data_IF_106860220835
#
_entry.id   IF_106860220835
#
_cell.length_a   1.000
_cell.length_b   1.000
_cell.length_c   1.000
_cell.angle_alpha   90.00
_cell.angle_beta   90.00
_cell.angle_gamma   90.00
#
_symmetry.space_group_name_H-M   'P 1'
#
loop_
_entity.id
_entity.type
_entity.pdbx_description
1 polymer ?
#
# COMPACT_ATOMS: atom_id res chain seq x y z
N UNK A 1 -0.98 40.91 -47.40
CA UNK A 1 -1.69 39.68 -47.54
C UNK A 1 -1.00 38.53 -46.78
N UNK A 2 -1.60 38.72 -45.75
CA UNK A 2 -1.51 37.91 -43.92
C UNK A 2 -1.82 36.13 -45.05
N UNK A 3 -0.35 35.19 -44.45
CA UNK A 3 -0.77 33.60 -44.79
C UNK A 3 -1.37 33.58 -43.26
N UNK A 4 -2.28 32.41 -43.51
CA UNK A 4 -2.73 31.91 -42.46
C UNK A 4 -2.13 30.27 -42.61
N UNK A 5 -1.76 30.41 -41.05
CA UNK A 5 -0.84 28.40 -40.81
C UNK A 5 -2.15 27.89 -39.90
N UNK A 6 -2.70 26.98 -40.65
CA UNK A 6 -3.79 26.02 -40.45
C UNK A 6 -2.82 24.87 -39.73
N UNK A 7 -2.79 24.38 -38.66
CA UNK A 7 -2.34 23.97 -37.85
C UNK A 7 -3.49 22.68 -37.55
N UNK A 8 -3.15 21.78 -38.26
CA UNK A 8 -4.14 20.50 -38.45
C UNK A 8 -3.67 19.88 -36.37
N UNK A 9 -4.50 19.88 -35.30
CA UNK A 9 -4.55 18.75 -34.17
C UNK A 9 -4.82 17.57 -35.00
N UNK A 10 -3.55 16.69 -35.13
CA UNK A 10 -3.46 15.52 -34.54
C UNK A 10 -4.35 14.71 -33.50
N UNK A 11 -5.84 15.20 -33.24
CA UNK A 11 -5.88 14.15 -31.91
C UNK A 11 -5.51 12.75 -32.39
N UNK A 12 -4.78 12.38 -31.86
CA UNK A 12 -4.00 10.68 -31.42
C UNK A 12 -5.16 10.19 -30.40
N UNK A 13 -5.86 9.56 -31.29
CA UNK A 13 -6.46 8.58 -29.92
C UNK A 13 -5.64 7.38 -29.75
N UNK A 14 -4.91 7.84 -28.55
CA UNK A 14 -4.10 6.93 -27.64
C UNK A 14 -5.36 5.84 -27.21
N UNK A 15 -5.74 4.80 -27.90
CA UNK A 15 -6.28 3.50 -27.15
C UNK A 15 -5.23 3.17 -26.32
N UNK A 16 -6.06 3.55 -24.87
CA UNK A 16 -5.33 3.13 -23.82
C UNK A 16 -5.18 1.40 -23.70
N UNK A 17 -4.28 0.70 -24.25
CA UNK A 17 -4.54 -0.48 -24.00
C UNK A 17 -4.61 -0.56 -22.69
N UNK A 18 -5.74 -1.74 -22.08
CA UNK A 18 -6.10 -2.02 -20.96
C UNK A 18 -4.59 -3.07 -20.20
N UNK A 19 -3.54 -2.36 -19.73
CA UNK A 19 -2.50 -2.60 -19.57
C UNK A 19 -2.44 -3.64 -18.71
N UNK A 20 -2.71 -5.34 -18.99
CA UNK A 20 -2.80 -5.88 -17.97
C UNK A 20 -1.64 -6.22 -16.83
N UNK A 21 -1.76 -5.82 -15.78
CA UNK A 21 -1.58 -5.98 -14.36
C UNK A 21 -1.19 -7.63 -14.28
N UNK A 22 0.13 -8.19 -13.86
CA UNK A 22 0.39 -9.27 -13.49
C UNK A 22 0.97 -9.33 -12.45
N UNK A 23 0.66 -10.12 -11.16
CA UNK A 23 1.00 -10.53 -9.91
C UNK A 23 2.00 -11.41 -10.42
N UNK A 24 3.24 -11.32 -9.08
CA UNK A 24 3.93 -12.18 -9.22
C UNK A 24 4.53 -12.04 -7.52
N UNK A 25 4.37 -13.37 -6.97
CA UNK A 25 5.54 -13.58 -6.00
C UNK A 25 6.79 -13.89 -5.57
N UNK A 26 7.52 -14.05 -4.28
CA UNK A 26 8.34 -14.40 -3.88
C UNK A 26 8.50 -14.44 -2.46
N UNK A 27 9.63 -15.58 -1.76
CA UNK A 27 9.41 -15.53 -0.53
C UNK A 27 10.98 -15.62 0.26
N UNK A 28 10.98 -15.00 1.23
CA UNK A 28 12.53 -15.78 2.18
C UNK A 28 11.97 -16.38 3.40
N UNK A 29 13.16 -16.43 4.29
CA UNK A 29 12.54 -17.26 5.57
C UNK A 29 11.91 -16.00 6.38
N UNK A 30 11.76 -14.49 5.99
CA UNK A 30 10.99 -13.92 6.99
C UNK A 30 9.53 -12.89 6.50
N UNK A 31 10.25 -12.78 4.79
CA UNK A 31 9.45 -11.51 4.32
C UNK A 31 8.64 -12.15 3.06
N UNK A 32 7.59 -12.40 2.52
CA UNK A 32 6.96 -12.57 1.25
C UNK A 32 7.38 -11.67 0.75
N UNK A 33 7.19 -11.42 -0.39
CA UNK A 33 7.31 -10.31 -1.68
C UNK A 33 6.29 -9.95 -3.03
N UNK A 34 5.68 -9.00 -2.95
CA UNK A 34 4.54 -9.33 -3.85
C UNK A 34 4.64 -7.99 -5.06
N UNK A 35 4.84 -8.49 -6.42
CA UNK A 35 5.18 -7.19 -7.42
C UNK A 35 3.70 -7.25 -8.41
N UNK A 36 3.24 -6.03 -8.60
CA UNK A 36 1.92 -5.50 -9.51
C UNK A 36 3.31 -5.24 -10.35
N UNK A 37 2.89 -5.97 -11.59
CA UNK A 37 3.98 -5.92 -13.01
C UNK A 37 3.10 -5.22 -14.20
N UNK A 38 2.96 -3.51 -14.05
CA UNK A 38 2.62 -3.09 -15.77
C UNK A 38 3.64 -2.80 -16.60
N UNK A 39 3.29 -2.09 -17.69
CA UNK A 39 4.21 -2.43 -18.85
C UNK A 39 5.18 -1.66 -18.72
N UNK A 40 4.98 -0.61 -18.22
CA UNK A 40 6.51 0.63 -18.02
C UNK A 40 6.40 0.58 -16.50
N UNK A 41 6.17 -0.13 -15.49
CA UNK A 41 6.51 0.32 -13.98
C UNK A 41 6.40 -1.42 -13.26
N UNK A 42 6.72 -1.20 -12.13
CA UNK A 42 6.48 -2.58 -11.26
C UNK A 42 6.38 -1.59 -10.08
N UNK A 43 5.25 -2.35 -8.99
CA UNK A 43 5.78 -2.33 -7.83
C UNK A 43 5.96 -3.50 -6.77
N UNK A 44 7.07 -3.14 -6.02
CA UNK A 44 7.24 -4.52 -5.02
C UNK A 44 6.90 -3.79 -3.39
N UNK A 45 5.99 -5.17 -3.11
CA UNK A 45 5.66 -4.95 -1.30
C UNK A 45 6.56 -5.75 -0.68
N UNK A 46 7.12 -5.81 0.07
CA UNK A 46 7.94 -6.29 1.41
C UNK A 46 6.91 -6.73 2.47
N UNK A 47 6.16 -7.91 2.86
CA UNK A 47 5.79 -8.03 3.33
C UNK A 47 6.11 -9.05 4.68
N UNK A 48 5.73 -8.31 5.68
CA UNK A 48 6.11 -9.68 7.30
C UNK A 48 4.84 -9.97 7.62
N UNK A 49 5.14 -10.99 8.40
CA UNK A 49 3.93 -11.58 9.24
C UNK A 49 4.35 -10.90 10.54
N UNK A 50 2.85 -10.36 11.23
CA UNK A 50 2.59 -9.39 12.51
C UNK A 50 1.90 -10.55 13.08
N UNK A 51 2.66 -10.60 14.47
CA UNK A 51 1.95 -11.38 15.59
C UNK A 51 2.11 -10.35 17.06
N UNK A 52 0.58 -10.14 17.45
CA UNK A 52 0.40 -9.56 18.65
C UNK A 52 -0.72 -10.68 20.00
N UNK A 53 -0.84 -10.48 20.98
CA UNK A 53 -1.67 -11.08 21.65
C UNK A 53 -3.42 -10.81 21.26
N UNK A 54 -3.53 -9.26 20.17
CA UNK A 54 -4.95 -9.39 19.88
C UNK A 54 -5.38 -9.58 18.84
N UNK A 55 -4.11 -10.59 18.18
CA UNK A 55 -4.37 -10.59 16.68
C UNK A 55 -3.10 -10.83 16.19
N UNK A 56 -3.38 -11.67 14.59
CA UNK A 56 -1.80 -11.79 13.79
C UNK A 56 -2.93 -11.27 12.51
N UNK A 57 -1.46 -10.70 11.68
CA UNK A 57 -2.02 -10.02 10.52
C UNK A 57 -0.95 -10.22 9.50
N UNK A 58 -0.61 -9.39 8.87
CA UNK A 58 0.50 -8.85 7.81
C UNK A 58 0.51 -7.47 7.62
N UNK A 59 2.19 -7.15 7.47
CA UNK A 59 2.74 -5.25 7.75
C UNK A 59 3.21 -5.49 6.48
N UNK A 60 3.27 -4.05 6.22
CA UNK A 60 4.23 -3.55 5.14
C UNK A 60 5.01 -3.20 5.27
N UNK A 61 6.14 -3.91 5.27
CA UNK A 61 7.54 -3.36 5.71
C UNK A 61 8.59 -2.01 4.76
N UNK A 62 7.80 -2.22 3.86
CA UNK A 62 8.48 -1.65 2.53
C UNK A 62 7.55 -1.76 1.07
N UNK A 63 7.70 -0.88 0.26
CA UNK A 63 6.97 -0.63 -1.08
C UNK A 63 8.09 0.24 -2.23
N UNK A 64 8.62 -0.53 -3.27
CA UNK A 64 9.38 0.09 -4.35
C UNK A 64 8.94 0.11 -5.52
N UNK A 65 9.18 1.19 -5.95
CA UNK A 65 8.22 1.55 -7.50
C UNK A 65 9.84 1.70 -8.46
N UNK A 66 9.64 0.44 -9.40
CA UNK A 66 10.78 0.49 -10.56
C UNK A 66 10.08 1.04 -12.05
N UNK A 67 11.30 0.89 -12.46
CA UNK A 67 10.67 2.05 -13.63
C UNK A 67 11.43 1.24 -14.80
N UNK A 68 10.72 -0.05 -15.87
CA UNK A 68 11.13 -0.43 -16.74
C UNK A 68 12.52 0.48 -17.51
N UNK A 69 13.28 -0.49 -18.10
CA UNK A 69 14.51 -0.23 -18.33
C UNK A 69 14.17 -0.56 -20.02
N UNK A 70 15.65 0.01 -21.37
CA UNK A 70 16.03 -0.63 -22.33
C UNK A 70 15.69 -2.26 -22.27
N UNK A 71 16.48 -2.45 -21.83
CA UNK A 71 16.79 -3.83 -21.87
C UNK A 71 15.72 -4.93 -21.34
N UNK A 72 14.62 -4.55 -20.81
CA UNK A 72 13.27 -5.16 -20.21
C UNK A 72 13.66 -5.41 -19.06
N UNK A 73 14.47 -4.84 -17.74
CA UNK A 73 14.43 -5.10 -16.51
C UNK A 73 13.61 -3.88 -15.86
N UNK A 74 13.68 -4.08 -15.00
CA UNK A 74 13.28 -3.63 -13.97
C UNK A 74 13.68 -2.93 -12.74
N UNK A 75 13.91 -1.58 -12.69
CA UNK A 75 15.16 -0.49 -11.17
C UNK A 75 14.00 0.61 -10.73
N UNK A 76 14.72 -0.27 -9.52
CA UNK A 76 13.72 0.84 -8.52
C UNK A 76 14.98 1.30 -7.43
N UNK A 77 14.37 1.83 -6.67
CA UNK A 77 15.34 2.32 -5.51
C UNK A 77 16.71 1.06 -4.62
N UNK A 78 15.74 0.36 -4.30
CA UNK A 78 16.35 -0.55 -3.65
C UNK A 78 16.30 -2.25 -4.17
N UNK A 79 15.27 -2.33 -5.06
CA UNK A 79 14.96 -3.43 -6.09
C UNK A 79 15.01 -3.43 -7.46
N UNK A 80 15.29 -4.26 -7.79
CA UNK A 80 15.45 -4.87 -9.51
C UNK A 80 14.95 -5.92 -10.07
N UNK A 81 14.07 -6.30 -11.40
CA UNK A 81 13.47 -7.35 -11.62
C UNK A 81 14.56 -7.56 -13.01
N UNK A 82 15.17 -8.55 -13.36
CA UNK A 82 15.66 -9.04 -14.30
C UNK A 82 15.33 -10.37 -15.42
N UNK A 83 14.97 -10.10 -16.15
CA UNK A 83 14.46 -11.12 -17.05
C UNK A 83 15.84 -12.08 -16.95
N UNK A 84 14.88 -13.52 -16.72
CA UNK A 84 15.71 -15.02 -16.72
C UNK A 84 15.01 -16.00 -17.83
N UNK A 85 16.24 -16.77 -18.24
CA UNK A 85 15.38 -17.93 -19.21
C UNK A 85 14.74 -18.80 -18.95
N UNK A 86 13.88 -18.39 -17.86
CA UNK A 86 12.81 -19.17 -16.89
C UNK A 86 12.20 -18.58 -16.16
N UNK A 87 11.30 -17.49 -16.22
CA UNK A 87 10.42 -16.53 -15.96
C UNK A 87 11.55 -15.76 -15.02
N UNK A 88 11.12 -14.36 -14.67
CA UNK A 88 11.57 -13.08 -14.12
C UNK A 88 12.35 -13.63 -13.02
N UNK A 89 14.02 -13.14 -12.52
CA UNK A 89 14.26 -13.68 -11.22
C UNK A 89 14.28 -11.90 -10.75
N UNK A 90 13.80 -11.77 -9.19
CA UNK A 90 14.31 -10.15 -8.26
C UNK A 90 15.40 -10.59 -7.73
N UNK A 91 15.86 -9.31 -7.71
CA UNK A 91 17.21 -9.49 -7.13
C UNK A 91 16.51 -8.16 -6.15
N UNK A 92 16.76 -8.49 -4.64
CA UNK A 92 16.88 -7.14 -3.53
C UNK A 92 17.88 -7.17 -3.31
N UNK A 93 18.41 -6.10 -3.41
CA UNK A 93 20.21 -4.81 -3.52
C UNK A 93 20.84 -6.04 -5.01
N UNK A 94 20.70 -4.65 -5.85
CA UNK A 94 21.24 -4.89 -7.33
C UNK A 94 22.72 -5.56 -7.22
N UNK A 95 23.68 -5.47 -6.31
CA UNK A 95 25.06 -6.26 -6.07
C UNK A 95 24.76 -7.06 -5.65
N UNK A 96 23.62 -7.80 -5.11
CA UNK A 96 23.75 -9.15 -4.36
C UNK A 96 23.66 -10.20 -5.68
N UNK A 97 24.34 -11.07 -5.51
CA UNK A 97 24.34 -12.62 -6.70
C UNK A 97 23.00 -13.17 -6.45
N UNK A 98 22.19 -13.33 -5.31
CA UNK A 98 21.08 -14.26 -4.81
C UNK A 98 20.16 -13.19 -5.22
N UNK A 99 19.58 -13.84 -6.62
CA UNK A 99 17.83 -13.38 -6.74
C UNK A 99 16.59 -13.98 -6.06
N UNK A 100 15.49 -14.02 -6.21
CA UNK A 100 14.18 -15.20 -5.40
C UNK A 100 13.55 -15.65 -7.02
N UNK A 101 13.21 -16.52 -6.79
CA UNK A 101 12.33 -16.93 -8.24
C UNK A 101 11.22 -16.54 -7.95
N UNK A 102 10.33 -16.24 -9.43
CA UNK A 102 9.47 -15.30 -9.11
C UNK A 102 8.21 -16.31 -9.81
N UNK A 103 7.00 -16.57 -9.38
CA UNK A 103 6.05 -17.34 -8.90
C UNK A 103 5.13 -16.53 -9.23
N UNK A 104 4.01 -17.11 -10.11
CA UNK A 104 2.47 -16.38 -10.28
C UNK A 104 1.73 -17.10 -9.32
N UNK A 105 0.79 -16.56 -8.26
CA UNK A 105 0.12 -16.49 -7.35
C UNK A 105 -1.15 -16.56 -7.54
N UNK A 106 -2.02 -17.29 -7.00
CA UNK A 106 -3.68 -16.64 -6.79
C UNK A 106 -3.92 -15.06 -6.53
N UNK A 107 -4.63 -14.10 -7.61
CA UNK A 107 -4.85 -13.15 -7.43
C UNK A 107 -5.73 -12.73 -5.95
N UNK A 108 -6.45 -13.23 -5.53
CA UNK A 108 -7.07 -13.25 -4.02
C UNK A 108 -6.40 -13.42 -3.09
N UNK A 109 -5.95 -14.09 -3.15
CA UNK A 109 -4.97 -14.40 -2.26
C UNK A 109 -3.69 -13.43 -1.46
N UNK A 110 -3.36 -13.25 -2.93
CA UNK A 110 -2.01 -11.63 -2.95
C UNK A 110 -2.81 -10.44 -2.53
N UNK A 111 -4.28 -10.38 -3.06
CA UNK A 111 -4.87 -9.27 -2.61
C UNK A 111 -5.41 -8.89 -1.38
N UNK A 112 -5.86 -10.36 -0.76
CA UNK A 112 -6.12 -10.58 0.68
C UNK A 112 -4.90 -9.72 1.61
N UNK A 113 -3.64 -10.36 1.09
CA UNK A 113 -2.77 -9.93 2.19
C UNK A 113 -2.01 -8.99 1.96
N UNK A 114 -2.08 -8.30 0.79
CA UNK A 114 -1.65 -6.98 0.56
C UNK A 114 -2.46 -5.72 1.06
N UNK A 115 -4.02 -6.43 1.13
CA UNK A 115 -4.82 -5.44 1.76
C UNK A 115 -5.14 -5.53 3.51
N UNK A 116 -4.44 -7.15 3.76
CA UNK A 116 -4.31 -6.98 5.35
C UNK A 116 -3.18 -5.74 5.77
N UNK A 117 -2.15 -6.04 4.88
CA UNK A 117 -0.86 -5.63 5.13
C UNK A 117 -1.15 -4.08 5.26
N UNK A 118 -1.94 -3.43 4.09
CA UNK A 118 -1.77 -2.06 4.19
C UNK A 118 -2.89 -1.12 4.97
N UNK A 119 -3.96 -1.96 5.35
CA UNK A 119 -5.05 -1.70 6.51
C UNK A 119 -4.66 -1.52 7.85
N UNK A 120 -3.58 -2.42 8.35
CA UNK A 120 -3.17 -2.88 9.54
C UNK A 120 -2.58 -1.51 9.82
N UNK A 121 -1.54 -1.22 8.96
CA UNK A 121 -0.01 -0.66 8.68
C UNK A 121 -0.85 0.85 8.85
N UNK A 122 -1.77 1.45 8.10
CA UNK A 122 -2.52 3.28 8.13
C UNK A 122 -2.92 2.83 9.54
N UNK A 123 -3.53 2.26 10.06
CA UNK A 123 -4.76 1.95 11.09
C UNK A 123 -3.32 2.24 12.58
N UNK A 124 -2.86 1.48 12.01
CA UNK A 124 -1.11 1.70 13.42
C UNK A 124 -0.98 2.72 13.36
N UNK A 125 -0.42 2.92 12.27
CA UNK A 125 0.20 4.50 12.26
C UNK A 125 -0.85 5.89 12.54
N UNK A 126 -1.99 5.93 12.41
CA UNK A 126 -3.38 6.74 12.77
C UNK A 126 -3.52 6.51 14.62
N UNK A 127 -3.73 5.24 14.43
CA UNK A 127 -3.64 4.71 16.25
C UNK A 127 -2.41 5.71 17.51
N UNK A 128 -1.02 5.72 16.80
CA UNK A 128 0.64 5.49 16.87
C UNK A 128 0.52 7.54 17.03
N UNK A 129 -0.31 8.27 16.02
CA UNK A 129 -0.56 9.56 15.61
C UNK A 129 -1.54 10.26 16.86
N UNK A 130 -3.02 9.02 17.05
CA UNK A 130 -3.58 10.01 18.11
C UNK A 130 -3.03 10.22 19.48
N UNK A 131 -2.42 8.56 19.83
CA UNK A 131 -1.66 8.37 21.04
C UNK A 131 -0.98 9.56 21.39
N UNK A 132 0.09 10.14 20.18
CA UNK A 132 1.06 10.95 20.67
C UNK A 132 0.72 12.42 21.17
N UNK A 133 -1.02 12.95 20.26
CA UNK A 133 -1.32 13.86 20.23
C UNK A 133 -2.09 13.60 21.60
N UNK A 134 -2.61 13.06 21.81
CA UNK A 134 -3.52 12.75 23.20
C UNK A 134 -3.20 10.96 24.22
N UNK A 135 -2.08 11.78 24.67
CA UNK A 135 -1.40 10.33 25.97
C UNK A 135 -2.63 9.97 26.71
N UNK A 136 -3.36 10.51 27.31
CA UNK A 136 -4.46 10.32 27.98
C UNK A 136 -5.62 9.61 27.54
N UNK A 137 -5.73 9.72 26.48
CA UNK A 137 -7.08 8.34 25.77
C UNK A 137 -6.98 7.05 25.69
N UNK A 138 -5.54 6.86 25.74
CA UNK A 138 -5.28 5.66 25.54
C UNK A 138 -5.52 4.76 24.08
N UNK A 139 -5.58 5.63 23.13
CA UNK A 139 -6.30 4.95 21.77
C UNK A 139 -4.93 3.75 21.12
N UNK A 140 -5.65 2.34 20.84
CA UNK A 140 -4.76 1.26 21.34
C UNK A 140 -4.70 0.74 19.62
N UNK A 141 -3.74 0.54 18.85
CA UNK A 141 -3.52 0.11 17.79
C UNK A 141 -4.29 -1.12 17.61
N UNK A 142 -4.15 -2.11 18.44
CA UNK A 142 -4.93 -3.36 18.84
C UNK A 142 -6.02 -3.65 18.40
N UNK A 143 -7.11 -2.46 18.27
CA UNK A 143 -8.08 -2.45 17.57
C UNK A 143 -8.44 -2.40 16.30
N UNK A 144 -7.40 -2.15 15.44
CA UNK A 144 -6.99 -2.23 14.00
C UNK A 144 -7.43 -3.86 13.12
N UNK A 145 -7.12 -4.87 13.92
CA UNK A 145 -7.46 -6.13 13.95
C UNK A 145 -9.08 -6.56 14.01
N UNK A 146 -9.55 -6.27 15.01
CA UNK A 146 -11.23 -5.96 14.83
C UNK A 146 -11.88 -5.48 14.08
N UNK A 147 -11.23 -4.46 13.29
CA UNK A 147 -11.49 -3.37 12.18
C UNK A 147 -11.53 -4.15 11.41
N UNK A 148 -10.04 -4.99 11.18
CA UNK A 148 -9.80 -5.43 10.02
C UNK A 148 -10.70 -6.61 9.21
N UNK A 149 -11.56 -7.23 10.77
CA UNK A 149 -12.22 -8.80 10.26
C UNK A 149 -13.87 -7.80 9.52
N UNK A 150 -13.80 -6.78 10.26
CA UNK A 150 -15.25 -6.14 10.23
C UNK A 150 -15.06 -5.70 8.31
N UNK A 151 -14.01 -5.84 7.78
CA UNK A 151 -13.87 -4.97 6.47
C UNK A 151 -14.65 -5.94 5.58
N UNK A 152 -15.30 -5.72 4.75
CA UNK A 152 -16.41 -6.48 3.49
C UNK A 152 -15.17 -6.60 2.49
N UNK A 153 -15.29 -7.76 1.83
CA UNK A 153 -14.38 -8.12 0.49
C UNK A 153 -13.69 -7.47 0.65
N UNK A 154 -12.41 -8.46 1.25
CA UNK A 154 -10.92 -8.39 1.63
C UNK A 154 -10.28 -8.90 0.56
N UNK A 155 -10.44 -9.51 -0.20
CA UNK A 155 -9.93 -9.34 -1.92
C UNK A 155 -9.82 -9.04 -2.98
N UNK A 156 -10.75 -7.86 -2.75
CA UNK A 156 -10.91 -6.59 -4.08
C UNK A 156 -9.38 -6.19 -4.20
N UNK A 157 -9.49 -6.21 -5.33
CA UNK A 157 -8.23 -5.19 -6.57
C UNK A 157 -7.23 -4.57 -4.95
N UNK A 158 -6.35 -4.27 -5.20
CA UNK A 158 -5.07 -3.66 -4.05
C UNK A 158 -5.13 -2.26 -3.81
N UNK A 159 -5.38 -1.66 -5.30
CA UNK A 159 -5.38 -0.14 -6.14
C UNK A 159 -6.91 0.73 -5.10
N UNK A 160 -7.73 -0.80 -5.65
CA UNK A 160 -9.35 -0.06 -5.44
C UNK A 160 -9.33 -0.04 -3.88
N UNK A 161 -8.73 -1.58 -3.03
CA UNK A 161 -9.13 -1.24 -1.76
C UNK A 161 -8.20 -0.06 -1.05
N UNK A 162 -7.17 0.47 -1.37
CA UNK A 162 -6.46 1.11 -0.14
C UNK A 162 -6.90 2.79 -1.10
N UNK A 163 -7.89 2.91 -2.04
CA UNK A 163 -8.88 4.58 -1.99
C UNK A 163 -9.70 4.27 -1.06
N UNK A 164 -10.57 2.62 -1.14
CA UNK A 164 -11.31 2.40 0.26
C UNK A 164 -11.08 2.61 1.58
N UNK A 165 -9.81 2.41 1.87
CA UNK A 165 -8.74 2.15 2.95
C UNK A 165 -8.70 3.46 3.43
N UNK A 166 -7.96 4.52 2.60
CA UNK A 166 -7.96 5.73 3.22
C UNK A 166 -8.59 6.35 3.65
N UNK A 167 -9.97 6.52 2.86
CA UNK A 167 -10.93 6.94 2.99
C UNK A 167 -11.78 6.65 4.70
N UNK A 168 -12.02 5.52 4.69
CA UNK A 168 -12.52 4.71 5.92
C UNK A 168 -10.92 5.23 7.24
N UNK A 169 -10.20 5.16 7.32
CA UNK A 169 -8.70 5.37 8.58
C UNK A 169 -9.26 6.97 8.55
N UNK A 170 -9.35 7.86 7.35
CA UNK A 170 -9.53 9.22 7.17
C UNK A 170 -10.82 9.78 8.58
N UNK A 171 -11.67 9.05 7.91
CA UNK A 171 -13.32 9.28 8.42
C UNK A 171 -13.11 8.74 10.07
N UNK A 172 -12.74 7.54 10.55
CA UNK A 172 -12.42 7.49 11.49
C UNK A 172 -11.34 8.42 12.09
N UNK A 173 -9.82 8.51 12.15
CA UNK A 173 -9.10 9.98 12.69
C UNK A 173 -10.24 10.76 12.50
N UNK A 174 -10.87 11.74 11.89
CA UNK A 174 -11.33 12.77 11.92
C UNK A 174 -12.36 12.93 12.87
N UNK A 175 -13.46 11.75 13.11
CA UNK A 175 -14.20 11.59 14.48
C UNK A 175 -13.65 11.39 15.74
N UNK A 176 -12.52 10.37 15.49
CA UNK A 176 -11.46 10.51 16.85
C UNK A 176 -11.09 11.91 17.55
N UNK A 177 -10.60 12.84 16.48
CA UNK A 177 -10.32 14.18 16.68
C UNK A 177 -11.12 14.76 17.42
N UNK A 178 -12.52 15.09 16.73
CA UNK A 178 -13.34 15.40 17.11
C UNK A 178 -14.30 15.21 18.71
N UNK A 179 -14.22 13.79 18.84
CA UNK A 179 -14.26 13.19 20.09
C UNK A 179 -13.20 13.90 21.33
N UNK A 180 -12.20 14.04 20.70
CA UNK A 180 -11.06 14.40 21.93
C UNK A 180 -10.97 16.11 21.97
N UNK A 181 -11.33 16.43 21.24
CA UNK A 181 -10.98 18.35 21.18
C UNK A 181 -12.03 18.66 22.30
N UNK A 182 -13.66 17.80 21.79
CA UNK A 182 -14.70 18.05 22.86
C UNK A 182 -14.42 17.76 23.98
N UNK A 183 -14.09 16.90 24.29
CA UNK A 183 -13.37 15.82 25.96
C UNK A 183 -12.63 17.26 26.54
N UNK A 184 -11.92 17.33 25.62
CA UNK A 184 -10.65 18.80 26.21
C UNK A 184 -11.87 20.36 26.93
N UNK A 185 -11.89 20.83 25.82
CA UNK A 185 -13.39 21.47 26.16
C UNK A 185 -14.14 21.85 27.20
N UNK A 186 -14.97 20.32 27.00
CA UNK A 186 -16.24 20.32 28.62
C UNK A 186 -14.92 19.74 29.64
N UNK A 187 -13.64 19.50 29.51
CA UNK A 187 -12.97 19.96 30.54
C UNK A 187 -12.50 21.00 31.31
N UNK A 188 -12.14 21.81 30.55
CA UNK A 188 -12.00 23.37 30.38
C UNK A 188 -13.24 23.90 31.27
N UNK A 189 -14.36 23.99 30.46
CA UNK A 189 -15.07 24.37 31.12
C UNK A 189 -15.77 24.20 32.28
N UNK A 190 -15.35 23.10 32.96
CA UNK A 190 -15.58 22.71 34.25
C UNK A 190 -14.30 23.63 35.30
N UNK A 191 -13.20 23.66 34.60
CA UNK A 191 -12.19 24.24 35.73
C UNK A 191 -12.89 25.29 35.69
N UNK A 192 -13.18 26.36 34.45
CA UNK A 192 -13.25 27.39 35.03
C UNK A 192 -14.36 28.15 35.27
N UNK A 193 -15.38 26.91 35.71
CA UNK A 193 -16.31 27.10 36.80
C UNK A 193 -16.54 26.74 38.21
N UNK A 194 -15.18 26.60 38.71
CA UNK A 194 -14.78 26.14 39.81
C UNK A 194 -13.65 26.84 40.63
#
# INVERSE_FOLDING_TARGET
MKQIFVIAYLLGNTLLSDAQTTLYQASDKFNRYYIELQPDQARIYKIARYLDKAGTGYLMQDEDTLTKQADGSYTGHRSAIRPGKDMGTMTFNPSRKSGYKLETPKTADVNYILNNAYYLDQYFDMSRELQTQYPSTGHSFRSGFAQWDAIPDKNMEHQKFRTLADRQIKAMKDSLLQYEQKAIDDQRSIIEKH
#
